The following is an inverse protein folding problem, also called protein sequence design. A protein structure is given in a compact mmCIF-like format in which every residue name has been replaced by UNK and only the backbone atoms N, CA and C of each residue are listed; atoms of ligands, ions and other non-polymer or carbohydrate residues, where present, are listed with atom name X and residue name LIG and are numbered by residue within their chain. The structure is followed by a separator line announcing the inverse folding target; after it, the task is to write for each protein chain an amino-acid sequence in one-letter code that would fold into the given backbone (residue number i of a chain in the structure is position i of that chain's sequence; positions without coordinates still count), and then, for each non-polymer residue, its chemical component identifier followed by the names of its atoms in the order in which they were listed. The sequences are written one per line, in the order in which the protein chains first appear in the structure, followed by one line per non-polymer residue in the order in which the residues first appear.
data_IF_401897904449
#
_entry.id   IF_401897904449
#
_cell.length_a   1.000
_cell.length_b   1.000
_cell.length_c   1.000
_cell.angle_alpha   90.00
_cell.angle_beta   90.00
_cell.angle_gamma   90.00
#
_symmetry.space_group_name_H-M   'P 1'
#
loop_
_entity.id
_entity.type
_entity.pdbx_description
1 polymer ?
#
# COMPACT_ATOMS: atom_id res chain seq x y z
N UNK A 1 -20.36 -33.69 23.28
CA UNK A 1 -19.90 -33.43 21.61
C UNK A 1 -20.24 -32.07 21.67
N UNK A 2 -18.77 -31.22 21.29
CA UNK A 2 -18.98 -29.62 20.77
C UNK A 2 -19.20 -29.77 19.77
N UNK A 3 -20.12 -29.33 19.05
CA UNK A 3 -20.69 -28.61 17.98
C UNK A 3 -20.00 -28.37 16.79
N UNK A 4 -19.24 -28.48 15.78
CA UNK A 4 -18.13 -27.95 15.40
C UNK A 4 -19.27 -26.32 14.84
N UNK A 5 -18.46 -25.19 15.26
CA UNK A 5 -18.49 -23.25 15.01
C UNK A 5 -18.81 -23.39 13.60
N UNK A 6 -20.03 -23.12 12.91
CA UNK A 6 -19.90 -23.40 11.36
C UNK A 6 -19.03 -22.32 10.80
N UNK A 7 -18.01 -22.64 9.59
CA UNK A 7 -16.60 -22.11 8.98
C UNK A 7 -17.92 -20.61 8.47
N UNK A 8 -17.68 -20.03 8.57
CA UNK A 8 -18.27 -18.48 8.02
C UNK A 8 -17.47 -18.56 6.48
N UNK A 9 -18.11 -18.73 5.33
CA UNK A 9 -18.19 -18.47 4.04
C UNK A 9 -17.96 -17.17 3.81
N UNK A 10 -16.60 -16.71 3.23
CA UNK A 10 -16.29 -15.43 2.66
C UNK A 10 -15.78 -15.13 1.11
N UNK A 11 -16.22 -14.36 0.62
CA UNK A 11 -15.89 -14.37 -0.74
C UNK A 11 -14.15 -14.39 -1.28
N UNK A 12 -13.29 -13.59 -0.51
CA UNK A 12 -11.80 -13.67 -0.56
C UNK A 12 -11.02 -13.73 0.26
N UNK A 13 -9.95 -14.61 0.07
CA UNK A 13 -8.86 -14.08 1.10
C UNK A 13 -7.73 -12.37 0.29
N UNK A 14 -7.83 -11.84 0.31
CA UNK A 14 -7.04 -11.04 0.04
C UNK A 14 -5.78 -11.20 0.58
N UNK A 15 -4.17 -10.41 -0.12
CA UNK A 15 -3.38 -10.67 0.03
C UNK A 15 -2.30 -10.21 -0.62
N UNK A 16 -1.67 -8.88 0.09
CA UNK A 16 -1.00 -7.88 -0.11
C UNK A 16 0.52 -8.12 0.48
N UNK A 17 1.57 -8.55 -0.38
CA UNK A 17 2.83 -9.04 -0.34
C UNK A 17 3.90 -8.39 -0.58
N UNK A 18 4.00 -7.35 0.38
CA UNK A 18 4.90 -6.47 0.15
C UNK A 18 6.29 -6.82 0.74
N UNK A 19 7.80 -6.10 0.28
CA UNK A 19 9.08 -6.20 0.63
C UNK A 19 9.06 -6.27 2.41
N UNK A 20 8.35 -5.53 3.41
CA UNK A 20 8.76 -5.72 4.83
C UNK A 20 7.50 -6.34 5.15
N UNK A 21 6.51 -6.46 4.89
CA UNK A 21 5.37 -6.95 5.80
C UNK A 21 4.02 -7.43 4.49
N UNK A 22 3.53 -8.36 4.87
CA UNK A 22 2.34 -8.95 3.93
C UNK A 22 1.22 -9.10 5.08
N UNK A 23 0.33 -8.56 4.33
CA UNK A 23 -1.01 -8.04 4.79
C UNK A 23 -2.18 -9.58 4.05
N UNK A 24 -2.86 -9.66 5.34
CA UNK A 24 -4.14 -10.62 5.42
C UNK A 24 -5.46 -9.95 5.47
N UNK A 25 -6.59 -9.83 4.14
CA UNK A 25 -8.18 -9.56 4.86
C UNK A 25 -8.88 -10.74 4.25
N UNK A 26 -9.65 -11.32 5.04
CA UNK A 26 -10.86 -11.74 4.42
C UNK A 26 -12.01 -10.84 4.17
N UNK A 27 -12.35 -10.56 3.10
CA UNK A 27 -13.49 -10.21 2.32
C UNK A 27 -14.56 -10.61 1.77
N UNK A 28 -15.85 -9.89 1.86
CA UNK A 28 -16.79 -9.92 0.89
C UNK A 28 -16.97 -9.05 0.01
N UNK A 29 -17.42 -9.25 -0.87
CA UNK A 29 -17.62 -8.22 -1.77
C UNK A 29 -17.71 -6.71 -1.78
N UNK A 30 -18.46 -6.55 -0.40
CA UNK A 30 -18.59 -5.46 0.20
C UNK A 30 -17.63 -4.93 1.18
N UNK A 31 -17.19 -5.51 1.95
CA UNK A 31 -16.12 -5.12 3.23
C UNK A 31 -14.83 -6.12 2.85
N UNK A 32 -14.09 -5.88 3.63
CA UNK A 32 -12.76 -6.57 4.28
C UNK A 32 -12.89 -6.17 5.98
N UNK A 33 -12.38 -7.89 6.69
CA UNK A 33 -12.14 -7.76 7.96
C UNK A 33 -10.94 -6.78 8.02
N UNK A 34 -10.93 -6.83 9.64
CA UNK A 34 -9.54 -6.08 10.24
C UNK A 34 -8.24 -6.94 9.90
N UNK A 35 -7.27 -6.13 8.71
CA UNK A 35 -5.98 -6.89 8.66
C UNK A 35 -4.90 -7.41 9.26
N UNK A 36 -4.56 -8.34 9.20
CA UNK A 36 -3.15 -9.43 9.81
C UNK A 36 -2.42 -8.75 9.36
N UNK A 37 -0.76 -8.21 9.48
CA UNK A 37 0.06 -8.13 9.40
C UNK A 37 1.17 -8.79 9.88
N UNK A 38 2.07 -9.58 8.85
CA UNK A 38 2.72 -10.45 8.89
C UNK A 38 4.31 -9.86 8.22
N UNK A 39 5.62 -9.93 9.38
CA UNK A 39 6.79 -10.06 8.27
C UNK A 39 6.79 -11.12 7.68
N UNK A 40 7.50 -10.08 6.03
CA UNK A 40 7.15 -10.99 4.63
C UNK A 40 8.67 -12.12 4.65
N UNK A 41 9.43 -11.76 5.86
CA UNK A 41 10.41 -12.53 5.38
C UNK A 41 10.36 -13.90 6.43
N UNK A 42 9.10 -14.02 7.11
CA UNK A 42 8.19 -15.28 7.65
C UNK A 42 6.97 -15.81 7.22
N UNK A 43 6.64 -15.38 5.68
CA UNK A 43 5.53 -15.85 4.60
C UNK A 43 6.33 -17.22 4.28
N UNK A 44 5.44 -18.32 4.67
CA UNK A 44 5.67 -19.85 4.29
C UNK A 44 4.67 -20.48 3.92
N UNK A 45 4.33 -21.26 3.10
CA UNK A 45 3.17 -22.19 3.25
C UNK A 45 2.67 -22.68 3.79
N UNK A 46 3.43 -22.79 5.35
CA UNK A 46 2.77 -23.15 6.64
C UNK A 46 1.76 -22.25 7.07
N UNK A 47 2.12 -20.81 7.10
CA UNK A 47 2.10 -19.87 7.69
C UNK A 47 0.50 -19.10 6.79
N UNK A 48 0.96 -19.53 5.35
CA UNK A 48 -0.40 -19.15 4.38
C UNK A 48 -1.74 -20.69 4.90
N UNK A 49 -1.28 -21.35 5.12
CA UNK A 49 -2.11 -22.37 5.01
C UNK A 49 -3.30 -22.28 6.66
N UNK A 50 -2.69 -21.63 7.62
CA UNK A 50 -3.25 -21.50 8.74
C UNK A 50 -4.09 -19.93 8.47
N UNK A 51 -4.24 -19.53 7.23
CA UNK A 51 -5.21 -18.28 7.24
C UNK A 51 -6.14 -19.28 6.30
N UNK A 52 -6.13 -19.80 5.36
CA UNK A 52 -7.05 -20.32 4.70
C UNK A 52 -7.66 -21.37 5.43
N UNK A 53 -7.00 -21.90 6.18
CA UNK A 53 -7.85 -22.49 6.91
C UNK A 53 -9.07 -22.19 8.28
N UNK A 54 -8.83 -20.59 8.77
CA UNK A 54 -9.85 -20.09 9.37
C UNK A 54 -11.53 -20.39 8.77
N UNK A 55 -11.77 -19.77 7.43
CA UNK A 55 -12.49 -19.63 6.30
C UNK A 55 -12.61 -20.33 5.46
N UNK A 56 -13.59 -20.91 5.13
CA UNK A 56 -13.87 -21.21 3.52
C UNK A 56 -13.92 -19.85 2.61
N UNK A 57 -12.79 -20.08 2.08
CA UNK A 57 -12.63 -18.88 0.40
C UNK A 57 -13.08 -19.54 -0.60
N UNK A 58 -13.74 -18.34 -1.38
CA UNK A 58 -14.26 -19.51 -2.73
C UNK A 58 -12.75 -18.50 -3.66
N UNK A 59 -11.83 -17.41 -3.64
CA UNK A 59 -10.61 -17.69 -4.30
C UNK A 59 -9.56 -16.56 -3.48
N UNK A 60 -8.21 -16.67 -4.05
CA UNK A 60 -7.30 -15.70 -2.82
C UNK A 60 -7.10 -14.94 -4.21
N UNK A 61 -7.05 -13.73 -4.14
CA UNK A 61 -6.69 -12.58 -4.61
C UNK A 61 -5.16 -11.82 -3.94
N UNK A 62 -4.03 -11.62 -4.95
CA UNK A 62 -2.69 -11.16 -4.01
C UNK A 62 -2.32 -10.58 -5.32
N UNK A 63 -1.86 -9.70 -4.55
CA UNK A 63 -1.17 -8.50 -4.69
C UNK A 63 0.43 -8.87 -4.12
N UNK A 64 1.31 -8.92 -5.12
CA UNK A 64 2.68 -9.42 -4.75
C UNK A 64 3.87 -8.40 -5.65
N UNK A 65 4.44 -7.85 -4.67
CA UNK A 65 6.06 -7.15 -5.43
C UNK A 65 7.44 -7.86 -4.50
N UNK A 66 7.31 -9.09 -4.11
CA UNK A 66 8.04 -10.01 -3.92
C UNK A 66 7.83 -11.48 -4.33
N UNK A 67 8.62 -11.68 -5.34
CA UNK A 67 8.55 -12.89 -6.50
C UNK A 67 8.99 -14.41 -5.94
N UNK A 68 9.66 -14.17 -5.21
CA UNK A 68 10.12 -15.67 -4.52
C UNK A 68 9.19 -15.76 -2.93
N UNK A 69 8.31 -15.36 -2.68
CA UNK A 69 7.18 -15.30 -1.71
C UNK A 69 5.77 -16.05 -2.91
N UNK A 70 6.10 -16.15 -4.47
CA UNK A 70 4.96 -16.15 -4.55
C UNK A 70 4.65 -17.82 -4.58
N UNK A 71 5.46 -18.55 -4.82
CA UNK A 71 5.30 -19.68 -4.87
C UNK A 71 5.28 -20.96 -3.63
N UNK A 72 5.51 -19.86 -2.00
CA UNK A 72 4.92 -20.60 -0.95
C UNK A 72 3.23 -20.43 -0.99
N UNK A 73 2.66 -19.38 -1.83
CA UNK A 73 1.24 -18.98 -2.11
C UNK A 73 0.78 -19.92 -2.99
N UNK A 74 1.48 -20.72 -4.08
CA UNK A 74 0.67 -20.92 -5.21
C UNK A 74 0.73 -22.69 -4.38
N UNK A 75 1.78 -23.09 -4.08
CA UNK A 75 1.83 -24.05 -3.57
C UNK A 75 0.72 -24.39 -2.07
N UNK A 76 0.40 -23.47 -1.26
CA UNK A 76 -0.39 -23.60 -0.23
C UNK A 76 -2.24 -23.45 -0.58
N UNK A 77 -2.18 -22.82 -1.77
CA UNK A 77 -3.52 -22.50 -2.32
C UNK A 77 -4.48 -23.69 -2.66
N UNK A 78 -3.31 -23.99 -3.09
CA UNK A 78 -4.02 -25.65 -3.83
C UNK A 78 -5.17 -25.23 -4.58
N UNK A 79 -5.87 -26.28 -4.64
CA UNK A 79 -7.32 -26.16 -5.98
C UNK A 79 -8.35 -24.88 -5.28
N UNK A 80 -7.93 -23.83 -4.55
CA UNK A 80 -8.37 -22.94 -3.91
C UNK A 80 -8.40 -21.76 -5.26
N UNK A 81 -7.16 -21.45 -6.19
CA UNK A 81 -6.66 -21.02 -7.04
C UNK A 81 -6.46 -19.71 -6.63
N UNK A 82 -5.44 -19.24 -7.30
CA UNK A 82 -4.95 -17.73 -7.23
C UNK A 82 -5.14 -17.16 -8.17
N UNK A 83 -5.89 -15.64 -8.13
CA UNK A 83 -5.35 -14.61 -9.15
C UNK A 83 -4.55 -13.45 -8.10
N UNK A 84 -3.61 -13.53 -9.27
CA UNK A 84 -2.36 -12.47 -9.23
C UNK A 84 -2.38 -11.47 -9.96
N UNK A 85 -3.11 -10.71 -9.03
CA UNK A 85 -2.89 -8.87 -9.63
C UNK A 85 -2.20 -8.92 -10.28
N UNK A 86 -2.21 -8.10 -11.97
CA UNK A 86 -1.49 -7.69 -12.90
C UNK A 86 -1.99 -6.59 -13.65
N UNK A 87 -1.59 -6.33 -15.22
CA UNK A 87 -2.04 -5.49 -15.74
C UNK A 87 -3.15 -5.58 -16.51
N UNK A 88 -3.37 -6.84 -16.71
CA UNK A 88 -4.37 -7.62 -17.90
C UNK A 88 -5.82 -7.71 -17.08
N UNK A 89 -5.71 -7.95 -15.67
CA UNK A 89 -6.95 -7.69 -15.10
C UNK A 89 -7.61 -6.80 -15.52
N UNK A 90 -9.42 -6.76 -14.87
CA UNK A 90 -10.30 -5.41 -15.09
C UNK A 90 -9.91 -4.86 -14.10
N UNK A 91 -9.20 -3.58 -13.59
CA UNK A 91 -9.18 -2.72 -12.79
C UNK A 91 -10.48 -1.92 -12.72
N UNK A 92 -10.52 -1.56 -13.31
CA UNK A 92 -11.82 -0.59 -13.27
C UNK A 92 -11.34 1.18 -13.21
N UNK A 93 -10.01 0.63 -13.67
CA UNK A 93 -9.08 2.31 -14.36
C UNK A 93 -8.75 1.40 -15.79
N UNK A 94 -7.93 2.62 -16.90
CA UNK A 94 -7.43 2.40 -17.81
C UNK A 94 -5.84 2.19 -17.19
N UNK A 95 -4.84 1.74 -17.96
CA UNK A 95 -3.28 2.41 -17.88
C UNK A 95 -3.22 2.90 -19.52
N UNK A 96 -2.88 4.27 -18.83
CA UNK A 96 -1.93 4.93 -20.16
C UNK A 96 -0.35 5.05 -19.69
N UNK A 97 0.46 3.95 -19.93
CA UNK A 97 1.67 3.95 -19.16
C UNK A 97 2.41 3.08 -20.55
N UNK A 98 3.74 3.62 -20.87
CA UNK A 98 4.32 2.78 -22.16
C UNK A 98 4.85 1.25 -21.80
N UNK A 99 5.13 0.96 -20.54
CA UNK A 99 5.27 -0.83 -19.98
C UNK A 99 4.41 -1.22 -18.85
N UNK A 100 2.86 -1.15 -19.37
CA UNK A 100 1.88 -1.63 -18.18
C UNK A 100 2.63 -3.31 -17.32
N UNK A 101 3.17 -3.87 -17.58
CA UNK A 101 3.29 -5.21 -17.50
C UNK A 101 4.80 -4.84 -15.82
N UNK A 102 5.45 -3.38 -16.28
CA UNK A 102 6.74 -2.78 -15.13
C UNK A 102 5.71 -2.53 -14.05
N UNK A 103 3.99 -2.04 -14.03
CA UNK A 103 3.90 -1.78 -12.81
C UNK A 103 3.64 -2.55 -11.99
N UNK A 104 3.97 -1.95 -10.44
CA UNK A 104 4.00 -2.66 -9.01
C UNK A 104 2.18 -3.31 -9.30
N UNK A 105 2.31 -4.37 -8.52
CA UNK A 105 0.64 -4.88 -8.18
C UNK A 105 -0.22 -3.95 -7.11
N UNK A 106 0.63 -3.27 -6.23
CA UNK A 106 -0.15 -2.83 -5.39
C UNK A 106 -0.39 -1.23 -5.79
N UNK A 107 0.38 -0.81 -6.85
CA UNK A 107 0.33 0.80 -6.77
C UNK A 107 -0.72 0.52 -8.46
N UNK A 108 -0.44 -0.95 -8.55
CA UNK A 108 -2.87 -0.97 -9.90
C UNK A 108 -3.33 -0.97 -8.38
N UNK A 109 -3.43 -1.81 -7.24
CA UNK A 109 -4.37 -1.99 -6.64
C UNK A 109 -4.79 -0.34 -5.86
N UNK A 110 -3.59 0.19 -5.65
CA UNK A 110 -4.18 1.71 -5.06
C UNK A 110 -4.91 2.56 -5.90
N UNK A 111 -4.36 2.79 -7.28
CA UNK A 111 -5.36 3.16 -8.17
C UNK A 111 -6.75 2.69 -8.31
N UNK A 112 -6.83 1.53 -8.92
CA UNK A 112 -8.54 0.73 -8.68
C UNK A 112 -9.04 1.56 -7.09
N UNK A 113 -8.89 1.58 -6.37
CA UNK A 113 -9.14 1.92 -4.90
C UNK A 113 -9.55 3.44 -4.86
N UNK A 114 -8.79 4.16 -5.20
CA UNK A 114 -8.54 5.42 -5.42
C UNK A 114 -9.83 5.96 -6.13
N UNK A 115 -9.66 5.42 -7.42
CA UNK A 115 -10.76 5.74 -8.70
C UNK A 115 -11.98 5.49 -7.50
N UNK A 116 -11.99 4.40 -7.66
CA UNK A 116 -13.76 3.63 -7.67
C UNK A 116 -14.03 4.11 -6.23
N UNK A 117 -13.31 4.68 -4.87
CA UNK A 117 -13.70 4.94 -3.60
C UNK A 117 -13.90 6.56 -3.42
N UNK A 118 -13.31 7.28 -4.53
CA UNK A 118 -13.22 8.87 -4.13
C UNK A 118 -13.13 9.66 -5.78
N UNK A 119 -13.13 8.95 -6.44
CA UNK A 119 -13.39 9.28 -8.28
C UNK A 119 -12.31 9.78 -8.53
N UNK A 120 -11.94 9.90 -9.93
CA UNK A 120 -11.13 10.79 -10.81
C UNK A 120 -11.57 12.27 -10.95
N UNK A 121 -9.81 13.07 -10.97
CA UNK A 121 -8.47 12.84 -10.95
C UNK A 121 -8.39 12.46 -9.34
N UNK A 122 -7.20 11.47 -9.17
CA UNK A 122 -6.83 10.63 -7.82
C UNK A 122 -5.19 10.99 -8.30
N UNK A 123 -4.46 11.03 -6.96
CA UNK A 123 -3.43 10.54 -6.41
C UNK A 123 -3.44 9.71 -5.18
N UNK A 124 -2.47 8.52 -4.95
CA UNK A 124 -2.44 7.94 -3.36
C UNK A 124 -0.55 8.09 -3.48
N UNK A 125 -0.65 8.57 -2.28
CA UNK A 125 0.55 8.32 -1.69
C UNK A 125 0.75 7.31 -1.16
N UNK A 126 1.74 5.98 -1.28
CA UNK A 126 1.56 5.22 -0.04
C UNK A 126 2.95 5.52 0.73
N UNK A 127 3.06 5.70 1.66
CA UNK A 127 4.19 5.44 2.57
C UNK A 127 4.57 4.63 3.67
N UNK A 128 5.26 3.62 2.52
CA UNK A 128 6.27 1.91 2.67
C UNK A 128 7.37 1.81 3.04
N UNK A 129 7.85 0.89 2.74
CA UNK A 129 9.15 0.76 1.88
C UNK A 129 9.80 2.13 1.04
N UNK A 130 9.69 2.22 0.44
CA UNK A 130 9.43 3.23 -0.38
C UNK A 130 8.22 4.27 -0.43
N UNK A 131 8.50 5.64 -1.00
CA UNK A 131 7.19 6.20 -0.87
C UNK A 131 7.03 6.03 -2.23
N UNK A 132 5.75 5.95 -2.75
CA UNK A 132 5.12 6.19 -4.56
C UNK A 132 4.26 6.87 -4.37
N UNK A 133 4.16 7.86 -5.17
CA UNK A 133 3.16 8.36 -5.91
C UNK A 133 2.10 7.71 -7.11
N UNK A 134 0.73 7.63 -7.15
CA UNK A 134 0.30 6.89 -8.10
C UNK A 134 -0.78 7.58 -8.48
N UNK A 135 -0.77 8.02 -10.01
CA UNK A 135 -1.59 8.88 -10.65
C UNK A 135 -2.25 8.16 -11.42
N UNK A 136 -4.01 8.93 -11.13
CA UNK A 136 -4.93 8.85 -11.92
C UNK A 136 -5.68 9.96 -12.69
N UNK A 137 -5.35 9.72 -13.94
CA UNK A 137 -5.93 11.24 -14.68
C UNK A 137 -7.26 10.96 -14.41
N UNK A 138 -7.97 12.47 -14.75
CA UNK A 138 -9.14 12.82 -14.73
C UNK A 138 -10.23 11.81 -15.50
N UNK A 139 -9.53 11.56 -16.87
CA UNK A 139 -10.01 10.45 -17.91
C UNK A 139 -9.99 8.33 -17.32
N UNK A 140 -9.51 8.79 -16.42
CA UNK A 140 -10.01 6.81 -15.56
C UNK A 140 -8.60 6.70 -15.66
N UNK A 141 -7.23 6.72 -16.09
CA UNK A 141 -6.36 6.00 -16.26
C UNK A 141 -5.36 6.40 -15.44
N UNK A 142 -4.67 5.30 -15.20
CA UNK A 142 -3.22 5.19 -14.38
C UNK A 142 -2.29 5.62 -15.17
N UNK A 143 -1.85 6.86 -15.39
CA UNK A 143 -0.88 7.81 -15.71
C UNK A 143 0.94 7.64 -15.92
N UNK A 144 0.67 7.00 -14.87
CA UNK A 144 2.31 6.95 -13.89
C UNK A 144 2.78 7.38 -13.07
N UNK A 145 3.45 7.53 -12.11
CA UNK A 145 4.02 7.73 -10.71
C UNK A 145 5.54 8.28 -10.43
N UNK A 146 5.69 8.30 -9.21
CA UNK A 146 6.86 8.99 -8.30
C UNK A 146 7.12 8.17 -7.70
N UNK A 147 8.74 7.70 -7.34
CA UNK A 147 8.88 6.39 -6.91
C UNK A 147 10.56 7.18 -5.64
N UNK A 148 10.08 7.42 -4.60
CA UNK A 148 11.20 8.36 -3.86
C UNK A 148 11.45 7.43 -2.53
N UNK A 149 12.67 7.26 -1.91
CA UNK A 149 13.18 6.36 -0.90
C UNK A 149 11.80 6.49 0.81
N UNK A 150 11.42 5.63 0.83
CA UNK A 150 10.89 5.20 2.52
C UNK A 150 11.43 6.39 3.58
N UNK A 151 10.97 6.97 4.03
CA UNK A 151 11.59 7.68 5.78
C UNK A 151 12.21 6.32 6.57
N UNK A 152 11.77 5.35 6.78
CA UNK A 152 12.53 4.35 7.69
C UNK A 152 13.95 4.52 6.83
N UNK A 153 13.85 4.01 5.40
CA UNK A 153 15.30 3.54 4.31
C UNK A 153 16.23 5.03 4.49
N UNK A 154 15.39 5.93 4.58
CA UNK A 154 16.25 7.35 4.94
C UNK A 154 16.75 7.54 6.01
N UNK A 155 16.35 7.41 7.18
CA UNK A 155 17.04 7.29 8.52
C UNK A 155 18.05 5.99 8.71
N UNK A 156 17.48 5.16 8.42
CA UNK A 156 18.23 3.73 8.64
C UNK A 156 19.29 3.97 8.05
N UNK A 157 19.69 4.20 7.05
CA UNK A 157 21.06 4.86 5.90
C UNK A 157 21.81 5.82 6.75
N UNK A 158 21.08 6.72 7.71
CA UNK A 158 22.45 7.34 8.69
C UNK A 158 22.79 6.80 9.82
N UNK A 159 21.44 6.12 10.13
CA UNK A 159 22.42 4.98 11.57
C UNK A 159 23.11 4.15 10.83
N UNK A 160 23.25 3.71 9.90
CA UNK A 160 24.16 2.44 9.03
C UNK A 160 25.49 2.89 8.75
N UNK A 161 25.64 4.47 8.11
CA UNK A 161 26.28 4.78 7.38
C UNK A 161 27.28 6.00 8.10
N UNK A 162 27.17 6.13 9.75
CA UNK A 162 27.74 7.08 10.71
C UNK A 162 27.98 6.34 12.01
N UNK A 163 28.86 6.72 12.13
CA UNK A 163 29.58 6.41 14.01
C UNK A 163 28.80 6.81 14.69
N UNK A 164 27.73 7.70 14.82
CA UNK A 164 27.43 8.35 16.26
C UNK A 164 25.47 9.02 15.97
N UNK A 165 25.03 8.79 15.08
CA UNK A 165 23.96 8.63 14.32
C UNK A 165 22.99 7.42 15.07
N UNK A 166 22.15 7.88 16.27
CA UNK A 166 21.35 6.53 16.75
C UNK A 166 20.09 6.49 15.60
N UNK A 167 19.70 5.06 16.04
CA UNK A 167 18.81 4.48 15.26
C UNK A 167 17.61 4.92 16.06
N UNK A 168 16.56 5.56 15.26
CA UNK A 168 15.51 6.54 15.44
C UNK A 168 14.68 6.11 15.70
N UNK A 169 13.33 6.42 16.66
CA UNK A 169 12.20 5.91 16.74
C UNK A 169 11.28 7.18 16.18
N UNK A 170 10.76 6.70 15.04
CA UNK A 170 9.76 7.80 14.06
C UNK A 170 8.36 8.68 14.98
N UNK A 171 8.89 9.94 15.14
CA UNK A 171 7.56 10.08 16.04
C UNK A 171 7.68 11.66 15.51
N UNK A 172 6.48 12.57 15.99
CA UNK A 172 6.26 13.96 15.64
C UNK A 172 7.27 15.14 16.78
N UNK A 173 8.44 15.20 15.69
CA UNK A 173 9.44 16.00 16.45
C UNK A 173 8.72 17.53 17.18
N UNK A 174 8.95 17.77 18.58
CA UNK A 174 8.39 19.12 18.99
C UNK A 174 9.06 20.40 18.50
N UNK A 175 9.89 20.41 17.67
CA UNK A 175 10.74 21.54 17.69
C UNK A 175 11.34 21.33 16.45
N UNK A 176 11.45 22.66 15.51
CA UNK A 176 12.15 22.97 13.58
C UNK A 176 13.66 22.30 14.30
N UNK A 177 14.50 23.20 15.57
CA UNK A 177 15.60 23.45 16.13
C UNK A 177 15.76 21.70 17.20
N UNK A 178 16.48 21.02 16.97
CA UNK A 178 16.21 19.98 17.76
C UNK A 178 17.88 20.48 18.34
N UNK A 179 17.78 20.21 19.89
CA UNK A 179 18.87 20.16 20.99
C UNK A 179 19.64 19.04 21.45
N UNK A 180 19.35 18.18 20.33
CA UNK A 180 20.00 17.06 20.86
C UNK A 180 19.82 16.01 19.62
N UNK A 181 21.12 14.96 19.44
CA UNK A 181 20.98 14.25 17.95
C UNK A 181 20.00 13.76 17.85
N UNK A 182 19.29 13.19 18.41
CA UNK A 182 17.91 12.43 18.63
C UNK A 182 17.02 13.87 17.49
N UNK A 183 16.91 14.89 18.60
CA UNK A 183 15.84 15.67 18.15
C UNK A 183 16.18 16.42 16.53
N UNK A 184 17.88 16.49 16.66
CA UNK A 184 18.12 17.41 15.15
C UNK A 184 17.53 16.13 14.05
N UNK A 185 17.96 14.87 14.15
CA UNK A 185 17.14 13.59 12.95
C UNK A 185 16.10 13.78 12.97
N UNK A 186 15.02 13.75 13.85
CA UNK A 186 13.98 13.97 14.03
C UNK A 186 13.43 14.87 13.24
N UNK A 187 14.00 16.34 13.39
CA UNK A 187 13.41 17.64 12.60
C UNK A 187 13.95 17.15 11.24
N UNK A 188 14.85 16.58 10.79
CA UNK A 188 15.51 16.79 9.86
C UNK A 188 14.60 15.86 8.91
N UNK A 189 14.21 14.34 9.42
CA UNK A 189 13.53 13.29 9.23
C UNK A 189 12.22 13.56 8.57
N UNK A 190 11.42 13.97 9.58
CA UNK A 190 9.97 14.33 9.49
C UNK A 190 9.83 15.95 8.81
N UNK A 191 10.40 17.08 8.83
CA UNK A 191 9.76 18.12 7.85
C UNK A 191 10.24 18.02 6.82
N UNK A 192 11.88 17.64 6.85
CA UNK A 192 12.54 17.28 5.63
C UNK A 192 11.43 16.17 4.32
N UNK A 193 10.95 15.18 5.22
CA UNK A 193 10.12 14.03 4.66
C UNK A 193 8.95 14.72 4.19
N UNK A 194 8.14 15.63 5.16
CA UNK A 194 7.27 16.73 4.34
C UNK A 194 7.26 16.97 3.03
N UNK A 195 8.32 18.12 3.42
CA UNK A 195 8.69 18.80 2.11
C UNK A 195 9.14 18.14 1.19
N UNK A 196 9.49 17.09 0.81
CA UNK A 196 9.72 15.93 -0.17
C UNK A 196 8.50 15.64 -0.62
N UNK A 197 7.30 15.33 0.02
CA UNK A 197 6.27 14.75 -0.54
C UNK A 197 5.31 15.89 -0.79
N UNK A 198 5.44 17.10 -0.15
CA UNK A 198 5.02 18.34 -0.41
C UNK A 198 5.21 19.23 -2.21
N UNK A 199 6.61 18.95 -2.41
CA UNK A 199 7.53 19.33 -3.57
C UNK A 199 6.80 18.61 -4.70
N UNK A 200 6.59 17.08 -4.47
CA UNK A 200 6.34 15.85 -5.76
C UNK A 200 4.83 16.45 -5.37
N UNK A 201 3.90 16.39 -4.72
CA UNK A 201 2.60 16.66 -4.85
C UNK A 201 2.07 18.35 -5.78
N UNK A 202 2.96 19.05 -5.49
CA UNK A 202 2.76 20.21 -5.88
C UNK A 202 3.30 20.71 -7.38
N UNK A 203 4.37 19.72 -7.75
CA UNK A 203 4.82 19.53 -9.19
C UNK A 203 4.07 18.57 -10.04
N UNK A 204 3.09 17.18 -10.07
CA UNK A 204 2.47 16.38 -10.01
C UNK A 204 0.93 17.36 -10.46
N UNK A 205 0.77 18.15 -9.54
CA UNK A 205 -0.53 19.30 -9.56
C UNK A 205 -0.40 20.44 -10.71
N UNK A 206 0.83 20.65 -10.53
CA UNK A 206 0.90 21.93 -11.85
C UNK A 206 1.16 21.32 -13.07
N UNK A 207 1.74 20.02 -13.56
CA UNK A 207 1.83 19.71 -14.85
C UNK A 207 0.78 19.16 -15.00
N UNK A 208 -0.44 18.10 -14.54
CA UNK A 208 -1.59 17.42 -14.57
C UNK A 208 -2.66 18.07 -14.39
N UNK A 209 -2.94 18.69 -13.28
CA UNK A 209 -3.92 18.78 -12.83
C UNK A 209 -4.48 20.85 -12.45
N UNK A 210 -3.86 21.23 -13.26
CA UNK A 210 -3.00 22.86 -12.54
C UNK A 210 -4.35 23.72 -11.93
N UNK A 211 -5.85 23.32 -12.33
CA UNK A 211 -7.13 23.73 -11.88
C UNK A 211 -8.06 23.13 -11.82
N UNK A 212 -7.72 21.96 -11.23
CA UNK A 212 -9.04 20.63 -11.11
C UNK A 212 -8.59 20.49 -9.44
N UNK A 213 -10.04 19.89 -9.20
CA UNK A 213 -10.36 18.95 -8.02
C UNK A 213 -9.68 17.91 -8.39
N UNK A 214 -8.84 17.61 -6.98
CA UNK A 214 -8.00 16.83 -7.33
C UNK A 214 -8.22 15.96 -5.58
N UNK A 215 -8.45 14.23 -5.56
CA UNK A 215 -8.19 13.78 -4.35
C UNK A 215 -6.93 12.73 -4.35
N UNK A 216 -6.43 13.35 -3.08
CA UNK A 216 -5.16 13.14 -2.47
C UNK A 216 -5.09 11.95 -1.43
N UNK A 217 -5.24 10.87 -1.26
CA UNK A 217 -5.31 9.45 -0.55
C UNK A 217 -4.07 8.91 0.15
N UNK A 218 -3.46 9.22 1.13
CA UNK A 218 -2.52 8.61 1.60
C UNK A 218 -3.03 7.25 2.24
N UNK A 219 -1.61 6.26 1.93
CA UNK A 219 -1.78 4.48 2.68
C UNK A 219 -0.31 4.46 3.27
N UNK A 220 -0.44 3.48 3.98
CA UNK A 220 0.83 2.91 4.10
C UNK A 220 0.87 3.38 5.69
N UNK A 221 2.42 2.49 6.21
CA UNK A 221 2.43 2.61 7.59
C UNK A 221 3.13 4.20 8.33
N UNK A 222 3.12 4.73 7.13
CA UNK A 222 3.63 6.11 7.70
C UNK A 222 2.55 7.24 7.63
N UNK A 223 1.82 6.58 6.75
CA UNK A 223 0.64 7.89 6.66
C UNK A 223 -0.08 8.97 7.34
N UNK A 224 -0.05 8.44 8.38
CA UNK A 224 -1.17 9.23 9.63
C UNK A 224 0.25 10.21 10.23
N UNK A 225 1.70 9.84 10.76
CA UNK A 225 2.71 10.69 10.72
C UNK A 225 3.01 11.51 10.08
N UNK A 226 2.88 11.55 8.59
CA UNK A 226 3.07 12.16 7.62
C UNK A 226 2.26 13.70 7.11
N UNK A 227 1.36 12.73 6.77
CA UNK A 227 -0.09 13.37 6.07
C UNK A 227 -0.85 14.20 6.56
N UNK A 228 -0.62 14.06 8.31
CA UNK A 228 -1.39 15.51 9.49
C UNK A 228 -1.14 16.61 9.51
N UNK A 229 -0.12 16.60 8.24
CA UNK A 229 0.39 18.27 8.57
C UNK A 229 0.71 18.16 7.01
N UNK A 230 0.07 17.73 6.12
CA UNK A 230 0.00 18.22 4.65
C UNK A 230 -1.20 17.97 4.50
N UNK A 231 -2.00 19.73 4.66
CA UNK A 231 -3.42 20.09 4.27
C UNK A 231 -3.71 19.16 2.66
N UNK A 232 -2.84 19.12 1.41
CA UNK A 232 -3.24 18.97 0.28
C UNK A 232 -3.50 17.11 0.45
N UNK A 233 -3.63 16.27 1.65
CA UNK A 233 -3.96 14.71 1.62
C UNK A 233 -5.14 15.34 2.67
N UNK A 234 -6.06 14.87 1.09
CA UNK A 234 -7.90 14.89 1.83
C UNK A 234 -8.15 13.49 2.79
N UNK A 235 -7.53 12.40 2.68
CA UNK A 235 -7.67 11.64 3.09
C UNK A 235 -6.64 10.54 3.17
N UNK A 236 -6.64 9.85 4.87
CA UNK A 236 -5.69 8.72 4.93
C UNK A 236 -6.77 7.22 5.25
N UNK A 237 -6.12 5.94 4.56
CA UNK A 237 -6.76 5.44 4.57
C UNK A 237 -5.84 3.65 4.33
N UNK A 238 -5.31 3.81 5.36
CA UNK A 238 -4.60 2.90 5.46
C UNK A 238 -4.18 1.07 4.79
N UNK A 239 -5.34 0.68 4.58
CA UNK A 239 -5.85 -0.40 4.02
C UNK A 239 -6.25 -0.10 2.57
N UNK A 240 -5.95 0.76 2.04
CA UNK A 240 -6.41 0.93 0.61
C UNK A 240 -6.05 0.09 -0.43
N UNK A 241 -4.87 -0.59 -0.34
CA UNK A 241 -4.54 -1.76 -1.47
C UNK A 241 -5.34 -3.02 -0.83
N UNK A 242 -5.90 -2.99 0.15
CA UNK A 242 -6.72 -4.59 0.73
C UNK A 242 -8.09 -4.10 -0.56
N UNK A 243 -8.58 -2.91 -0.18
CA UNK A 243 -9.93 -2.54 -0.75
C UNK A 243 -9.58 -2.40 -2.01
N UNK A 244 -8.62 -1.84 -2.82
CA UNK A 244 -8.06 -2.13 -4.16
C UNK A 244 -8.38 -3.83 -4.82
N UNK A 245 -7.71 -4.62 -4.41
CA UNK A 245 -7.56 -6.51 -4.05
C UNK A 245 -9.55 -6.83 -4.52
N UNK A 246 -10.07 -5.86 -3.14
CA UNK A 246 -11.44 -6.48 -3.38
C UNK A 246 -11.96 -5.66 -4.19
N UNK A 247 -11.93 -4.78 -4.38
CA UNK A 247 -12.82 -3.88 -5.91
C UNK A 247 -12.17 -5.11 -7.34
N UNK A 248 -11.07 -5.31 -7.77
CA UNK A 248 -10.51 -5.76 -8.64
C UNK A 248 -10.81 -7.33 -8.66
N UNK A 249 -11.10 -7.95 -7.19
CA UNK A 249 -11.84 -9.78 -7.37
C UNK A 249 -13.03 -9.14 -7.45
N UNK A 250 -13.68 -8.42 -7.26
CA UNK A 250 -15.14 -8.04 -7.91
C UNK A 250 -15.37 -8.26 -8.99
N UNK A 251 -14.67 -7.34 -9.79
CA UNK A 251 -14.60 -7.15 -11.29
C UNK A 251 -14.21 -8.24 -11.73
N UNK A 252 -13.89 -9.47 -11.50
CA UNK A 252 -13.05 -10.31 -12.36
C UNK A 252 -13.94 -11.60 -11.87
N UNK A 253 -14.34 -11.30 -11.09
CA UNK A 253 -15.41 -12.97 -10.57
C UNK A 253 -16.36 -13.20 -11.47
#
# INVERSE_FOLDING_TARGET
MKHPVPIRTTDYLLVDVSNSYTKFAFASTKRISAPVRVATNKLSSTLFLRFLKQRRVRQVVVSSVVPEKNSAISKAAGETGVVWLDSTLKLGVGIDYPAPKSIGADRLANAAAAAALYGCPAIVVDFGTAVTFDIVSARRNYIGGVIAPGLEAMTNFLYQRTALLPKLSLKEPRRAIGRSTIGAMLSGAIFGYRGLVHEILARIRAEEFPRRKLHIVATGGYARLIASQLPEITTVRPHLTLEGLRIIANLNS
#
